data_IF_233721619846
#
_entry.id   IF_233721619846
#
_cell.length_a   1.000
_cell.length_b   1.000
_cell.length_c   1.000
_cell.angle_alpha   90.00
_cell.angle_beta   90.00
_cell.angle_gamma   90.00
#
_symmetry.space_group_name_H-M   'P 1'
#
loop_
_entity.id
_entity.type
_entity.pdbx_description
1 polymer ?
#
# COMPACT_ATOMS: atom_id res chain seq x y z
N UNK A 1 -31.90 -1.20 48.79
CA UNK A 1 -32.26 -1.45 47.05
C UNK A 1 -32.58 -0.06 46.39
N UNK A 2 -31.35 0.38 45.97
CA UNK A 2 -31.78 1.87 44.65
C UNK A 2 -30.97 1.15 43.71
N UNK A 3 -31.30 0.95 42.69
CA UNK A 3 -30.54 0.40 41.43
C UNK A 3 -30.03 1.40 40.92
N UNK A 4 -28.47 1.74 40.72
CA UNK A 4 -27.53 2.34 40.04
C UNK A 4 -27.43 1.68 38.60
N UNK A 5 -27.51 2.76 37.81
CA UNK A 5 -27.80 2.61 36.15
C UNK A 5 -26.27 2.14 36.08
N UNK A 6 -25.98 1.52 35.00
CA UNK A 6 -25.09 0.90 34.43
C UNK A 6 -25.12 1.66 32.88
N UNK A 7 -25.12 2.87 32.87
CA UNK A 7 -24.36 3.37 31.07
C UNK A 7 -23.54 2.15 31.06
N UNK A 8 -23.54 0.93 29.82
CA UNK A 8 -22.32 1.17 29.24
C UNK A 8 -21.98 2.00 27.67
N UNK A 9 -21.10 2.92 28.49
CA UNK A 9 -20.48 3.60 27.27
C UNK A 9 -20.00 2.45 25.94
N UNK A 10 -21.09 2.38 24.81
CA UNK A 10 -20.70 1.60 23.76
C UNK A 10 -20.30 2.16 22.56
N UNK A 11 -19.33 3.47 22.68
CA UNK A 11 -19.62 4.06 21.60
C UNK A 11 -17.76 4.48 21.29
N UNK A 12 -17.08 3.61 22.06
CA UNK A 12 -15.45 3.21 21.20
C UNK A 12 -15.69 2.21 20.84
N UNK A 13 -17.26 1.34 20.26
CA UNK A 13 -16.40 0.19 19.21
C UNK A 13 -16.81 0.02 17.97
N UNK A 14 -15.36 0.18 16.90
CA UNK A 14 -15.18 0.00 15.78
C UNK A 14 -15.09 1.16 14.86
N UNK A 15 -14.47 1.74 15.04
CA UNK A 15 -13.69 2.65 13.81
C UNK A 15 -13.41 1.47 12.62
N UNK A 16 -14.34 1.45 11.67
CA UNK A 16 -14.23 0.57 10.81
C UNK A 16 -12.67 1.05 9.89
N UNK A 17 -12.42 -0.07 9.44
CA UNK A 17 -10.55 0.36 8.04
C UNK A 17 -11.51 0.14 7.37
N UNK A 18 -12.33 1.67 6.84
CA UNK A 18 -13.59 2.07 5.54
C UNK A 18 -12.63 2.13 4.85
N UNK A 19 -11.17 2.89 4.88
CA UNK A 19 -10.32 3.24 3.46
C UNK A 19 -9.13 2.98 3.88
N UNK A 20 -7.79 2.59 2.80
CA UNK A 20 -6.83 2.88 2.59
C UNK A 20 -6.29 4.25 2.89
N UNK A 21 -5.33 4.38 3.42
CA UNK A 21 -4.22 5.79 3.20
C UNK A 21 -3.13 5.51 2.51
N UNK A 22 -2.63 6.98 2.24
CA UNK A 22 -1.11 7.23 2.00
C UNK A 22 -1.09 8.56 3.01
N UNK A 23 0.18 9.07 3.03
CA UNK A 23 1.04 10.78 3.09
C UNK A 23 -0.04 11.68 1.56
N UNK A 24 -0.58 12.68 1.85
CA UNK A 24 -1.07 13.51 1.33
C UNK A 24 0.08 13.92 0.25
N UNK A 25 1.42 13.98 0.63
CA UNK A 25 2.38 14.85 -0.37
C UNK A 25 2.41 13.35 -1.68
N UNK A 26 2.14 12.25 -1.59
CA UNK A 26 2.26 11.22 -2.60
C UNK A 26 0.99 11.09 -2.86
N UNK A 27 -0.06 11.72 -2.94
CA UNK A 27 -1.08 11.97 -3.95
C UNK A 27 -1.30 12.12 -4.81
N UNK A 28 -0.66 13.54 -5.63
CA UNK A 28 -0.23 13.90 -6.43
C UNK A 28 0.48 12.96 -7.86
N UNK A 29 1.28 11.81 -6.63
CA UNK A 29 2.10 10.88 -7.89
C UNK A 29 0.90 9.78 -7.99
N UNK A 30 -0.03 9.63 -7.03
CA UNK A 30 -0.89 8.53 -7.18
C UNK A 30 -1.88 8.59 -8.80
N UNK A 31 -1.91 10.28 -8.96
CA UNK A 31 -3.02 10.40 -9.60
C UNK A 31 -1.57 10.65 -10.93
N UNK A 32 -0.64 11.22 -11.55
CA UNK A 32 -0.12 11.11 -12.24
C UNK A 32 0.45 9.82 -13.01
N UNK A 33 0.53 8.68 -12.23
CA UNK A 33 0.82 7.48 -12.41
C UNK A 33 -0.24 6.45 -12.92
N UNK A 34 -1.70 7.62 -13.26
CA UNK A 34 -2.49 6.83 -13.89
C UNK A 34 -3.14 7.00 -14.86
N UNK A 35 -2.77 8.47 -14.75
CA UNK A 35 -2.93 9.45 -16.04
C UNK A 35 -1.96 8.93 -17.32
N UNK A 36 -1.87 8.45 -18.53
CA UNK A 36 -1.35 8.76 -20.23
C UNK A 36 -0.60 10.46 -20.15
N UNK A 37 0.85 10.08 -20.25
CA UNK A 37 1.69 11.24 -20.96
C UNK A 37 1.42 11.26 -22.26
N UNK A 38 1.50 12.36 -23.00
CA UNK A 38 1.71 12.70 -24.33
C UNK A 38 2.90 11.66 -24.91
N UNK A 39 2.62 11.14 -26.23
CA UNK A 39 3.15 9.48 -26.60
C UNK A 39 3.49 8.77 -26.24
N UNK A 40 2.27 8.32 -24.66
CA UNK A 40 2.58 6.78 -24.37
C UNK A 40 1.14 6.98 -24.32
N UNK A 41 0.93 5.54 -25.04
CA UNK A 41 -0.29 4.56 -25.46
C UNK A 41 -1.31 4.29 -24.26
N UNK A 42 -0.42 3.85 -22.81
CA UNK A 42 -1.11 3.45 -21.35
C UNK A 42 -0.39 4.21 -20.49
N UNK A 43 -1.33 4.98 -19.20
CA UNK A 43 -0.49 4.57 -18.31
C UNK A 43 0.09 3.28 -17.08
N UNK A 44 1.02 3.69 -16.35
CA UNK A 44 1.70 2.57 -15.90
C UNK A 44 0.61 2.02 -14.88
N UNK A 45 -0.11 2.88 -14.48
CA UNK A 45 -1.19 1.61 -13.68
C UNK A 45 -2.62 2.21 -13.95
N UNK A 46 -3.17 1.03 -14.19
CA UNK A 46 -5.08 1.11 -14.12
C UNK A 46 -5.49 1.68 -13.00
N UNK A 47 -5.03 1.38 -11.69
CA UNK A 47 -5.35 2.10 -10.66
C UNK A 47 -5.01 2.28 -9.37
N UNK A 48 -5.45 2.86 -8.75
CA UNK A 48 -4.55 3.11 -7.12
C UNK A 48 -4.26 1.68 -6.62
N UNK A 49 -5.14 1.06 -6.43
CA UNK A 49 -5.36 0.05 -5.48
C UNK A 49 -4.18 -1.16 -6.22
N UNK A 50 -3.77 -1.26 -7.74
CA UNK A 50 -2.62 -1.85 -8.10
C UNK A 50 -1.01 -1.25 -7.75
N UNK A 51 -1.31 0.33 -7.71
CA UNK A 51 0.39 1.10 -7.45
C UNK A 51 0.43 0.52 -6.08
N UNK A 52 -1.06 1.27 -4.54
CA UNK A 52 -0.39 0.68 -3.79
C UNK A 52 -0.36 -0.79 -3.14
N UNK A 53 -0.56 -1.85 -4.05
CA UNK A 53 -0.43 -2.99 -3.75
C UNK A 53 1.61 -3.03 -3.79
N UNK A 54 1.85 -2.73 -5.40
CA UNK A 54 2.76 -3.01 -5.40
C UNK A 54 4.12 -2.20 -5.04
N UNK A 55 3.75 -0.87 -4.50
CA UNK A 55 4.11 0.78 -3.44
C UNK A 55 4.33 -0.74 -2.48
N UNK A 56 3.28 -1.24 -1.88
CA UNK A 56 3.96 -1.94 -0.28
C UNK A 56 4.65 -3.02 -0.52
N UNK A 57 4.74 -3.59 -1.49
CA UNK A 57 5.81 -5.05 -1.51
C UNK A 57 7.08 -4.70 -2.24
N UNK A 58 7.98 -3.32 -3.01
CA UNK A 58 8.50 -2.88 -3.30
C UNK A 58 9.25 -2.30 -1.90
N UNK A 59 8.17 -1.66 -1.15
CA UNK A 59 8.81 -1.24 0.36
C UNK A 59 9.36 -2.13 1.11
N UNK A 60 8.82 -3.28 1.43
CA UNK A 60 8.76 -4.29 2.09
C UNK A 60 10.32 -5.18 1.53
N UNK A 61 10.46 -5.32 0.61
CA UNK A 61 11.45 -5.32 -0.03
C UNK A 61 12.73 -4.64 -0.43
N UNK A 62 12.60 -3.56 0.01
CA UNK A 62 13.87 -2.15 0.35
C UNK A 62 13.80 -2.70 1.68
N UNK A 63 12.81 -3.34 2.71
CA UNK A 63 13.17 -3.55 3.98
C UNK A 63 12.83 -2.34 4.80
N UNK A 64 12.13 -1.42 4.32
CA UNK A 64 12.29 -0.28 4.43
C UNK A 64 10.54 0.44 4.80
N UNK A 65 9.90 0.30 6.29
CA UNK A 65 9.00 0.74 6.65
C UNK A 65 8.60 1.51 7.32
N UNK A 66 7.96 3.04 6.84
CA UNK A 66 7.76 4.16 7.55
C UNK A 66 5.87 4.81 7.77
N UNK A 67 5.86 4.86 9.03
CA UNK A 67 4.46 5.08 9.41
C UNK A 67 4.15 6.45 8.53
N UNK A 68 2.52 5.98 8.30
CA UNK A 68 1.95 7.25 7.87
C UNK A 68 2.20 8.22 8.93
N UNK A 69 2.16 9.68 8.47
CA UNK A 69 1.82 10.79 9.47
C UNK A 69 0.75 11.51 9.49
N UNK A 70 0.22 12.12 10.49
CA UNK A 70 -0.74 13.11 10.56
C UNK A 70 -1.87 13.45 9.39
N UNK A 71 -0.99 14.14 8.25
CA UNK A 71 -1.39 14.30 7.24
C UNK A 71 -1.41 13.34 6.40
N UNK A 72 -3.30 12.91 5.84
CA UNK A 72 -2.93 11.55 5.10
C UNK A 72 -4.11 11.34 4.26
N UNK A 73 -4.14 10.84 3.57
CA UNK A 73 -5.13 11.03 2.33
C UNK A 73 -5.74 9.69 2.02
N UNK A 74 -7.01 9.68 2.05
CA UNK A 74 -7.82 8.07 1.53
C UNK A 74 -7.78 8.29 0.21
N UNK A 75 -7.05 6.94 -0.57
CA UNK A 75 -7.50 6.86 -2.00
C UNK A 75 -8.27 5.64 -2.39
N UNK A 76 -8.86 4.82 -1.85
CA UNK A 76 -9.74 4.41 -1.94
C UNK A 76 -10.30 3.25 -0.51
N UNK A 77 -11.45 2.91 -1.12
CA UNK A 77 -12.02 1.74 -0.04
C UNK A 77 -12.03 0.72 -0.02
N UNK A 78 -11.33 0.19 1.62
CA UNK A 78 -10.70 -1.08 1.66
C UNK A 78 -11.80 -2.36 1.27
N UNK A 79 -12.76 -2.06 1.36
CA UNK A 79 -13.84 -2.93 0.32
C UNK A 79 -13.37 -3.59 -1.03
N UNK A 80 -12.63 -2.57 -2.14
CA UNK A 80 -12.02 -2.87 -3.02
C UNK A 80 -10.88 -3.79 -3.03
N UNK A 81 -10.23 -3.96 -1.99
CA UNK A 81 -9.37 -5.53 -2.16
C UNK A 81 -10.11 -6.64 -2.50
N UNK A 82 -9.64 -7.37 -3.32
CA UNK A 82 -10.41 -8.62 -3.46
C UNK A 82 -9.36 -9.54 -2.28
N UNK A 83 -10.18 -11.02 -2.29
CA UNK A 83 -9.49 -12.17 -1.55
C UNK A 83 -8.24 -12.49 -1.41
N UNK A 84 -7.52 -12.56 -2.87
CA UNK A 84 -5.99 -12.55 -3.26
C UNK A 84 -5.77 -10.93 -2.74
N UNK A 85 -5.91 -10.18 -2.84
CA UNK A 85 -5.12 -9.24 -1.99
C UNK A 85 -4.85 -9.02 -1.25
N UNK A 86 -6.07 -9.33 0.01
CA UNK A 86 -6.30 -9.63 1.70
C UNK A 86 -5.43 -10.43 2.12
N UNK A 87 -5.07 -11.70 1.01
CA UNK A 87 -4.05 -12.85 1.15
C UNK A 87 -2.85 -12.04 0.79
N UNK A 88 -2.46 -11.60 -0.03
CA UNK A 88 -0.86 -11.15 -0.19
C UNK A 88 -0.77 -9.74 1.02
N UNK A 89 -1.70 -8.99 1.30
CA UNK A 89 -1.56 -8.20 2.57
C UNK A 89 -1.06 -8.75 3.78
N UNK A 90 -1.85 -9.91 3.89
CA UNK A 90 -1.84 -11.10 5.21
C UNK A 90 -0.35 -11.30 5.37
N UNK A 91 -0.08 -12.13 4.29
CA UNK A 91 1.36 -13.12 3.84
C UNK A 91 2.33 -11.62 4.03
N UNK A 92 2.48 -10.48 3.95
CA UNK A 92 3.02 -9.24 4.11
C UNK A 92 3.08 -9.48 5.25
N UNK A 93 2.02 -9.18 5.91
CA UNK A 93 1.64 -8.43 7.56
C UNK A 93 2.77 -9.70 8.95
N UNK A 94 2.92 -11.11 8.13
CA UNK A 94 3.16 -12.06 8.88
C UNK A 94 4.72 -12.00 8.64
N UNK A 95 5.01 -12.20 7.30
CA UNK A 95 6.06 -12.06 6.87
C UNK A 95 7.60 -10.55 7.53
N UNK A 96 6.26 -9.53 7.90
CA UNK A 96 7.17 -8.65 9.05
C UNK A 96 7.12 -8.75 10.24
N UNK A 97 5.98 -9.20 10.61
CA UNK A 97 5.97 -9.46 12.48
C UNK A 97 6.93 -10.79 12.97
N UNK A 98 6.85 -12.08 11.92
CA UNK A 98 7.19 -13.57 12.19
C UNK A 98 5.83 -13.76 13.19
N UNK A 99 4.66 -13.08 13.25
CA UNK A 99 3.94 -13.64 14.48
C UNK A 99 2.47 -13.63 14.32
N UNK A 100 2.05 -15.02 13.94
CA UNK A 100 0.60 -15.55 13.21
C UNK A 100 -0.51 -14.71 14.01
N UNK A 101 -0.73 -13.70 14.90
CA UNK A 101 -1.60 -13.34 15.56
C UNK A 101 -1.97 -12.05 15.04
N UNK A 102 -1.00 -11.47 14.39
CA UNK A 102 -1.21 -10.58 13.38
C UNK A 102 -2.49 -10.42 12.41
N UNK A 103 -3.11 -11.95 11.98
CA UNK A 103 -3.61 -12.21 10.97
C UNK A 103 -5.35 -12.09 11.66
N UNK A 104 -5.36 -11.87 12.88
CA UNK A 104 -6.16 -11.20 13.49
C UNK A 104 -7.02 -10.09 13.65
N UNK A 105 -6.17 -8.93 13.65
CA UNK A 105 -5.83 -7.96 13.49
C UNK A 105 -6.08 -7.16 11.95
N UNK A 106 -7.08 -7.25 11.70
CA UNK A 106 -7.04 -6.67 9.96
C UNK A 106 -6.37 -4.64 10.31
N UNK A 107 -6.99 -3.75 11.46
CA UNK A 107 -6.11 -2.70 11.37
C UNK A 107 -4.99 -2.64 11.00
N UNK A 108 -3.65 -3.72 12.03
CA UNK A 108 -1.98 -4.04 11.93
C UNK A 108 -1.99 -4.46 10.25
N UNK A 109 -3.06 -5.36 9.89
CA UNK A 109 -2.32 -5.75 8.63
C UNK A 109 -2.65 -4.45 7.96
N UNK A 110 -3.83 -3.68 7.85
CA UNK A 110 -3.63 -2.44 7.02
C UNK A 110 -2.78 -1.02 7.50
N UNK A 111 -2.54 -1.34 8.51
CA UNK A 111 -1.26 -0.23 8.76
C UNK A 111 -0.07 -0.57 8.42
N UNK A 112 0.64 -2.04 8.45
CA UNK A 112 1.81 -2.59 8.16
C UNK A 112 1.82 -2.09 6.14
N UNK A 113 0.83 -2.56 5.77
CA UNK A 113 0.79 -2.14 4.30
C UNK A 113 0.93 -0.66 3.99
N UNK A 114 0.32 -0.04 4.67
CA UNK A 114 0.23 1.62 4.30
C UNK A 114 1.42 2.03 4.77
N UNK A 115 2.29 1.79 5.67
CA UNK A 115 4.28 1.96 6.04
C UNK A 115 4.80 1.47 5.31
N UNK A 116 4.68 0.53 4.65
CA UNK A 116 5.58 0.16 3.71
C UNK A 116 5.17 0.15 2.08
N UNK A 117 4.12 0.98 1.76
CA UNK A 117 3.62 1.58 0.71
C UNK A 117 3.62 2.92 0.70
N UNK A 118 3.81 3.64 2.03
CA UNK A 118 4.78 4.85 2.10
C UNK A 118 6.00 5.15 1.79
N UNK A 119 6.93 4.28 1.94
CA UNK A 119 8.43 3.92 1.95
C UNK A 119 8.66 3.68 -0.04
N UNK A 120 7.41 2.57 -0.20
CA UNK A 120 7.78 1.97 -1.79
C UNK A 120 7.70 2.84 -2.60
N UNK A 121 6.57 3.68 -2.70
CA UNK A 121 6.14 4.69 -3.50
C UNK A 121 7.20 5.76 -4.00
N UNK A 122 7.89 5.98 -3.08
CA UNK A 122 9.71 7.20 -3.48
C UNK A 122 10.36 5.91 -4.29
N UNK A 123 10.52 4.76 -4.41
CA UNK A 123 11.34 4.03 -5.60
C UNK A 123 10.44 4.00 -6.59
N UNK A 124 9.15 3.84 -6.52
CA UNK A 124 8.66 3.87 -7.87
C UNK A 124 8.58 5.40 -8.62
N UNK A 125 8.66 6.40 -7.82
CA UNK A 125 8.93 8.15 -8.28
C UNK A 125 10.12 7.82 -8.59
N UNK A 126 11.09 7.46 -8.15
CA UNK A 126 12.34 7.35 -8.97
C UNK A 126 12.82 6.80 -9.88
N UNK A 127 12.35 5.46 -10.23
CA UNK A 127 12.50 4.36 -10.76
C UNK A 127 11.51 4.12 -12.42
N UNK A 128 10.20 4.92 -12.13
CA UNK A 128 9.08 4.79 -13.30
C UNK A 128 8.57 6.11 -13.46
N UNK A 129 8.28 7.20 -12.71
CA UNK A 129 8.12 8.50 -12.91
C UNK A 129 9.67 9.14 -13.39
N UNK A 130 10.28 9.50 -12.70
CA UNK A 130 11.17 10.17 -12.69
C UNK A 130 12.69 10.26 -14.03
N UNK A 131 12.61 8.71 -13.96
CA UNK A 131 13.62 7.91 -14.86
C UNK A 131 13.10 8.10 -16.45
N UNK A 132 14.16 8.57 -17.06
CA UNK A 132 13.90 8.61 -18.46
C UNK A 132 13.38 7.96 -19.06
N UNK A 133 12.48 8.26 -20.50
CA UNK A 133 12.04 6.87 -21.21
C UNK A 133 10.83 7.22 -21.00
N UNK A 134 9.91 5.70 -21.55
CA UNK A 134 8.47 5.24 -21.47
C UNK A 134 8.50 4.88 -19.80
N UNK A 135 7.38 5.69 -19.13
CA UNK A 135 7.08 5.17 -17.78
C UNK A 135 6.52 3.52 -18.00
N UNK A 136 5.68 3.23 -18.83
CA UNK A 136 5.86 1.74 -19.08
C UNK A 136 6.94 0.71 -19.00
N UNK A 137 8.00 0.90 -19.80
CA UNK A 137 8.70 0.47 -19.85
C UNK A 137 10.06 0.57 -18.67
N UNK A 138 10.06 1.63 -18.19
CA UNK A 138 10.35 1.78 -16.88
C UNK A 138 9.56 0.81 -15.71
N UNK A 139 8.48 0.71 -15.69
CA UNK A 139 7.51 -0.29 -14.72
C UNK A 139 8.13 -1.54 -14.97
N UNK A 140 8.29 -2.07 -16.44
CA UNK A 140 8.67 -3.57 -16.79
C UNK A 140 10.05 -3.97 -16.17
N UNK A 141 11.40 -2.78 -16.58
CA UNK A 141 12.46 -3.06 -16.10
C UNK A 141 12.64 -3.07 -14.61
N UNK A 142 11.44 -2.01 -14.02
CA UNK A 142 11.68 -2.31 -12.27
C UNK A 142 11.52 -3.98 -11.85
N UNK A 143 10.37 -4.33 -12.80
CA UNK A 143 10.35 -5.57 -12.33
C UNK A 143 10.53 -6.45 -12.43
N UNK A 144 11.63 -6.38 -13.90
CA UNK A 144 12.37 -7.91 -14.18
C UNK A 144 13.71 -7.62 -14.17
N UNK A 145 14.16 -6.58 -13.16
CA UNK A 145 15.89 -6.08 -12.92
C UNK A 145 16.00 -6.11 -11.41
N UNK A 146 14.96 -6.43 -10.74
CA UNK A 146 15.32 -5.95 -9.00
C UNK A 146 15.66 -7.62 -8.81
N UNK A 147 17.01 -6.23 -8.16
CA UNK A 147 18.22 -7.12 -7.80
C UNK A 147 18.29 -8.53 -6.82
N UNK A 148 17.31 -8.72 -6.02
CA UNK A 148 16.72 -9.76 -5.33
C UNK A 148 16.86 -10.97 -6.45
N UNK A 149 15.87 -10.75 -7.19
CA UNK A 149 15.72 -12.11 -8.56
C UNK A 149 15.87 -11.94 -9.79
N UNK A 150 17.44 -11.40 -9.65
CA UNK A 150 18.41 -11.49 -10.98
C UNK A 150 19.21 -12.57 -11.36
N UNK A 151 18.95 -13.57 -10.40
CA UNK A 151 19.82 -14.76 -10.31
C UNK A 151 18.81 -15.96 -10.13
N UNK A 152 17.60 -15.53 -10.46
CA UNK A 152 16.34 -16.66 -10.16
C UNK A 152 15.82 -16.77 -12.07
N UNK A 153 16.09 -16.03 -12.83
CA UNK A 153 15.97 -15.96 -14.41
C UNK A 153 17.42 -15.66 -15.19
N UNK A 154 18.24 -16.39 -14.33
CA UNK A 154 19.53 -16.15 -15.67
C UNK A 154 19.85 -17.85 -15.53
#
# INVERSE_FOLDING_TARGET
MTAESIETNTTEQVQALDYVYIDESYHPLYVTLKESREGEKYPPFKGMKNLFMLAAFIGFLQEKWVPLGTNRRNIFARTVFKEDDLALLRALALAKTGNPEVLTNEKEIQRIAEGYANSGIIVIKEQVEEAPGNRVENLVDLLLNWEPYKDLIS
#
